data_IF_145935894075
#
_entry.id   IF_145935894075
#
_cell.length_a   1.000
_cell.length_b   1.000
_cell.length_c   1.000
_cell.angle_alpha   90.00
_cell.angle_beta   90.00
_cell.angle_gamma   90.00
#
_symmetry.space_group_name_H-M   'P 1'
#
loop_
_entity.id
_entity.type
_entity.pdbx_description
1 polymer ?
#
# COMPACT_ATOMS: atom_id res chain seq x y z
N UNK A 1 -11.36 -36.73 -5.50
CA UNK A 1 -10.55 -34.93 -4.26
C UNK A 1 -9.71 -34.60 -5.74
N UNK A 2 -9.46 -33.44 -5.95
CA UNK A 2 -9.13 -32.04 -6.55
C UNK A 2 -8.00 -32.00 -6.06
N UNK A 3 -6.77 -31.83 -6.79
CA UNK A 3 -5.42 -31.65 -6.66
C UNK A 3 -5.87 -30.14 -6.88
N UNK A 4 -5.60 -29.19 -5.56
CA UNK A 4 -5.00 -27.75 -5.58
C UNK A 4 -3.54 -27.51 -5.40
N UNK A 5 -2.89 -26.28 -6.27
CA UNK A 5 -2.05 -25.62 -5.97
C UNK A 5 -1.68 -25.70 -4.60
N UNK A 6 -1.02 -25.53 -3.72
CA UNK A 6 -0.15 -25.31 -2.00
C UNK A 6 -0.18 -23.95 -2.31
N UNK A 7 -0.95 -22.79 -2.23
CA UNK A 7 -0.39 -21.76 -2.11
C UNK A 7 -1.18 -21.25 -0.72
N UNK A 8 -0.23 -20.73 0.30
CA UNK A 8 -0.33 -20.33 1.69
C UNK A 8 -0.80 -18.92 1.91
N UNK A 9 -0.10 -17.64 0.98
CA UNK A 9 -0.89 -17.16 1.81
C UNK A 9 -0.24 -16.21 0.17
N UNK A 10 -0.98 -14.65 -0.14
CA UNK A 10 -0.45 -13.53 -0.76
C UNK A 10 0.79 -13.18 -0.54
N UNK A 11 2.10 -13.62 -1.16
CA UNK A 11 3.79 -13.16 -0.60
C UNK A 11 3.63 -11.65 -0.73
N UNK A 12 3.42 -10.97 -1.91
CA UNK A 12 3.61 -9.88 -1.98
C UNK A 12 3.22 -9.63 -3.02
N UNK A 13 2.57 -7.82 -3.07
CA UNK A 13 1.66 -7.34 -4.01
C UNK A 13 2.72 -5.99 -4.69
N UNK A 14 3.04 -6.51 -6.16
CA UNK A 14 3.81 -5.58 -6.99
C UNK A 14 3.28 -4.44 -7.22
N UNK A 15 3.76 -2.75 -6.52
CA UNK A 15 3.22 -1.76 -7.15
C UNK A 15 4.29 -1.08 -7.91
N UNK A 16 3.80 -0.48 -8.91
CA UNK A 16 4.77 0.11 -9.99
C UNK A 16 5.16 1.54 -9.40
N UNK A 17 6.81 2.13 -9.46
CA UNK A 17 7.15 3.32 -8.87
C UNK A 17 8.06 3.96 -9.71
N UNK A 18 8.09 5.06 -10.56
CA UNK A 18 9.48 5.65 -10.91
C UNK A 18 10.71 6.22 -10.54
N UNK A 19 10.54 5.81 -8.99
CA UNK A 19 11.79 6.53 -8.52
C UNK A 19 11.78 5.59 -7.25
N UNK A 20 12.60 4.47 -7.01
CA UNK A 20 12.69 3.38 -5.45
C UNK A 20 13.20 4.35 -4.75
N UNK A 21 13.57 5.04 -4.10
CA UNK A 21 14.11 6.27 -3.64
C UNK A 21 12.67 6.82 -2.89
N UNK A 22 12.87 7.75 -3.81
CA UNK A 22 11.07 8.10 -3.59
C UNK A 22 10.15 7.70 -2.71
N UNK A 23 9.90 6.15 -3.28
CA UNK A 23 8.66 5.40 -2.93
C UNK A 23 9.48 5.02 -2.00
N UNK A 24 10.27 4.73 -1.62
CA UNK A 24 11.12 3.73 0.00
C UNK A 24 10.46 4.98 0.87
N UNK A 25 11.29 6.37 0.97
CA UNK A 25 10.68 7.43 1.43
C UNK A 25 9.10 7.49 2.39
N UNK A 26 8.39 8.00 1.17
CA UNK A 26 6.74 7.75 1.13
C UNK A 26 6.40 6.68 2.19
N UNK A 27 6.73 5.20 1.71
CA UNK A 27 5.95 3.93 2.39
C UNK A 27 6.96 4.37 4.00
N UNK A 28 7.61 4.60 4.15
CA UNK A 28 8.61 4.46 5.90
C UNK A 28 8.33 5.31 6.24
N UNK A 29 9.09 6.74 6.12
CA UNK A 29 8.31 7.91 6.47
C UNK A 29 7.49 8.16 6.88
N UNK A 30 6.83 8.00 5.81
CA UNK A 30 5.07 9.18 5.70
C UNK A 30 4.34 8.13 6.09
N UNK A 31 4.30 6.46 5.98
CA UNK A 31 3.12 5.80 6.15
C UNK A 31 4.08 4.98 7.75
N UNK A 32 4.93 4.69 7.49
CA UNK A 32 5.19 4.10 8.92
C UNK A 32 5.74 2.52 8.63
N UNK A 33 5.91 2.23 7.80
CA UNK A 33 6.29 1.02 6.92
C UNK A 33 7.40 0.44 7.14
N UNK A 34 8.10 -0.40 7.44
CA UNK A 34 9.22 -1.31 7.95
C UNK A 34 9.69 -1.65 6.21
N UNK A 35 11.00 -1.19 5.95
CA UNK A 35 11.75 -1.70 4.76
C UNK A 35 12.22 -2.89 4.97
N UNK A 36 11.55 -4.42 4.60
CA UNK A 36 11.70 -5.61 4.79
C UNK A 36 12.83 -6.21 3.50
N UNK A 37 13.04 -5.38 2.34
CA UNK A 37 13.99 -6.40 1.42
C UNK A 37 14.73 -4.94 0.43
N UNK A 38 15.91 -5.05 0.26
CA UNK A 38 16.40 -4.35 -0.48
C UNK A 38 17.57 -5.05 -1.15
N UNK A 39 17.59 -5.17 -1.95
CA UNK A 39 18.32 -6.48 -3.12
C UNK A 39 18.35 -6.51 -4.47
N UNK A 40 19.47 -6.38 -5.13
CA UNK A 40 20.09 -6.59 -6.70
C UNK A 40 18.81 -7.37 -6.80
N UNK A 41 18.51 -7.10 -7.74
CA UNK A 41 17.55 -8.33 -8.54
C UNK A 41 17.58 -7.76 -10.35
N UNK A 42 18.08 -8.58 -11.21
CA UNK A 42 17.75 -8.05 -12.85
C UNK A 42 18.13 -6.84 -12.98
N UNK A 43 19.22 -6.54 -12.51
CA UNK A 43 20.29 -5.19 -13.02
C UNK A 43 19.49 -4.17 -12.70
N UNK A 44 18.20 -4.07 -11.53
CA UNK A 44 17.89 -2.96 -10.81
C UNK A 44 18.06 -3.85 -9.26
N UNK A 45 16.93 -3.03 -8.36
CA UNK A 45 16.75 -3.64 -7.08
C UNK A 45 15.23 -3.86 -6.90
N UNK A 46 15.68 -5.03 -6.06
CA UNK A 46 14.12 -5.28 -5.50
C UNK A 46 14.12 -4.82 -4.08
N UNK A 47 12.58 -4.19 -3.93
CA UNK A 47 12.47 -3.74 -2.40
C UNK A 47 11.27 -4.15 -1.86
N UNK A 48 10.84 -4.43 -1.16
CA UNK A 48 9.68 -4.84 -0.55
C UNK A 48 9.78 -3.73 1.56
N UNK A 49 8.39 -3.43 0.79
CA UNK A 49 8.01 -2.84 2.17
C UNK A 49 6.50 -3.22 2.86
N UNK A 50 6.31 -3.19 4.10
CA UNK A 50 5.40 -3.66 4.47
C UNK A 50 4.87 -3.16 6.26
N UNK A 51 3.40 -2.93 6.69
CA UNK A 51 3.26 -2.42 8.11
C UNK A 51 4.14 -3.40 8.79
N UNK A 52 4.81 -2.53 10.07
CA UNK A 52 5.27 -3.68 11.17
C UNK A 52 4.74 -4.73 11.40
N UNK A 53 5.32 -6.23 11.28
CA UNK A 53 4.66 -7.45 11.63
C UNK A 53 3.70 -7.97 10.74
N UNK A 54 3.76 -7.41 9.39
CA UNK A 54 2.44 -8.00 8.50
C UNK A 54 2.95 -9.06 7.63
N UNK A 55 2.74 -9.94 7.53
CA UNK A 55 2.98 -11.17 6.71
C UNK A 55 3.22 -10.83 5.23
N UNK A 56 2.45 -10.09 4.87
CA UNK A 56 2.15 -9.81 3.37
C UNK A 56 2.91 -8.25 2.68
N UNK A 57 3.71 -8.84 2.29
CA UNK A 57 4.97 -7.15 1.48
C UNK A 57 4.08 -6.32 0.37
N UNK A 58 4.56 -5.60 -0.01
CA UNK A 58 4.43 -4.59 -1.47
C UNK A 58 6.05 -4.47 -1.65
N UNK A 59 5.98 -4.73 -2.89
CA UNK A 59 7.06 -4.66 -3.60
C UNK A 59 7.03 -3.36 -4.85
N UNK A 60 7.91 -2.68 -4.54
CA UNK A 60 7.92 -1.34 -4.96
C UNK A 60 9.06 -1.66 -5.96
N UNK A 61 8.98 -2.13 -7.12
CA UNK A 61 9.44 -2.14 -8.42
C UNK A 61 8.93 -0.84 -9.66
N UNK A 62 10.60 -0.60 -9.95
CA UNK A 62 10.99 0.61 -10.71
C UNK A 62 10.28 0.38 -12.51
N UNK A 63 9.35 1.50 -12.45
CA UNK A 63 8.55 1.19 -13.97
C UNK A 63 8.59 2.74 -14.89
N UNK A 64 9.42 2.33 -15.84
CA UNK A 64 8.74 3.28 -16.54
C UNK A 64 7.65 3.96 -17.43
N UNK A 65 6.52 3.46 -16.82
CA UNK A 65 5.33 3.02 -17.42
C UNK A 65 4.47 3.84 -16.49
N UNK A 66 3.22 4.07 -16.93
CA UNK A 66 2.04 4.61 -16.08
C UNK A 66 1.57 3.89 -15.28
N UNK A 67 1.24 3.99 -14.26
CA UNK A 67 0.10 3.16 -12.96
C UNK A 67 -1.01 2.66 -14.03
N UNK A 68 -1.00 0.92 -13.71
CA UNK A 68 -1.96 0.40 -13.86
C UNK A 68 -3.59 1.14 -13.17
N UNK A 69 -4.34 1.45 -14.24
CA UNK A 69 -5.30 2.01 -13.45
C UNK A 69 -6.57 0.52 -13.15
N UNK A 70 -7.30 0.77 -12.00
CA UNK A 70 -7.85 -0.52 -12.02
C UNK A 70 -7.47 -1.12 -10.36
N UNK A 71 -6.06 -1.20 -9.76
CA UNK A 71 -5.63 -1.92 -9.14
C UNK A 71 -5.78 -1.43 -8.04
N UNK A 72 -6.23 -1.42 -6.81
CA UNK A 72 -5.72 -0.79 -5.35
C UNK A 72 -5.83 -2.28 -4.37
N UNK A 73 -5.19 -1.16 -3.52
CA UNK A 73 -4.63 -2.08 -2.41
C UNK A 73 -5.42 -1.48 -1.40
N UNK A 74 -6.22 -2.37 -0.50
CA UNK A 74 -6.75 -2.26 0.90
C UNK A 74 -6.24 -2.63 1.93
N UNK A 75 -6.17 -0.86 2.40
CA UNK A 75 -5.33 -1.74 3.90
C UNK A 75 -6.07 -1.52 4.90
N UNK A 76 -5.72 -2.43 6.40
CA UNK A 76 -6.54 -2.31 7.69
C UNK A 76 -6.19 -1.54 8.15
N UNK A 77 -6.75 -0.63 9.37
CA UNK A 77 -6.42 0.24 10.32
C UNK A 77 -7.36 0.30 11.46
N UNK A 78 -6.87 0.44 12.40
CA UNK A 78 -7.70 0.77 13.71
C UNK A 78 -8.80 1.89 13.74
N UNK A 79 -7.83 3.21 12.84
CA UNK A 79 -8.99 4.83 12.92
C UNK A 79 -8.64 5.31 11.58
N UNK A 80 -9.97 5.39 10.87
CA UNK A 80 -9.53 5.64 9.77
C UNK A 80 -9.72 7.13 9.81
N UNK A 81 -10.41 7.92 10.57
CA UNK A 81 -10.23 9.15 10.97
C UNK A 81 -8.76 9.33 11.24
N UNK A 82 -8.36 8.71 12.09
CA UNK A 82 -6.84 9.56 12.78
C UNK A 82 -6.07 9.32 11.58
N UNK A 83 -6.12 8.25 11.17
CA UNK A 83 -5.53 7.94 9.67
C UNK A 83 -5.60 9.31 8.66
N UNK A 84 -6.44 9.52 8.18
CA UNK A 84 -6.75 10.61 7.33
C UNK A 84 -6.39 11.76 7.72
N UNK A 85 -6.59 12.59 8.96
CA UNK A 85 -5.86 13.19 9.60
C UNK A 85 -4.26 13.37 9.56
N UNK A 86 -3.66 12.58 9.72
CA UNK A 86 -2.26 11.90 9.72
C UNK A 86 -1.74 12.21 8.56
N UNK A 87 -2.91 11.85 7.54
CA UNK A 87 -1.71 11.80 6.26
C UNK A 87 -1.96 13.02 5.53
N UNK A 88 -2.97 13.55 5.26
CA UNK A 88 -3.48 15.35 4.99
C UNK A 88 -2.74 16.09 5.97
N UNK A 89 -1.85 15.87 7.16
CA UNK A 89 -1.51 16.60 7.53
C UNK A 89 0.56 16.32 7.09
N UNK A 90 0.35 15.47 6.71
CA UNK A 90 1.76 15.10 6.14
C UNK A 90 1.83 15.12 4.54
N UNK A 91 0.73 16.40 3.76
CA UNK A 91 0.56 16.38 2.29
C UNK A 91 0.13 15.47 1.27
N UNK A 92 -0.08 14.00 2.01
CA UNK A 92 -0.12 12.97 1.04
C UNK A 92 -1.53 13.44 0.30
N UNK A 93 -1.71 12.65 -1.23
CA UNK A 93 -2.87 12.83 -2.11
C UNK A 93 -4.00 11.57 -1.31
N UNK A 94 -4.89 12.57 -0.67
CA UNK A 94 -5.95 11.60 0.23
C UNK A 94 -7.10 12.48 -0.80
N UNK A 95 -8.48 11.40 -0.62
CA UNK A 95 -9.57 12.24 -0.88
C UNK A 95 -10.32 12.85 0.31
N UNK A 96 -10.99 13.55 0.28
CA UNK A 96 -11.23 15.10 1.35
C UNK A 96 -11.94 14.63 2.48
N UNK A 97 -12.61 13.22 2.41
CA UNK A 97 -13.45 12.56 3.27
C UNK A 97 -13.63 11.50 3.93
N UNK A 98 -13.26 11.12 4.89
CA UNK A 98 -14.00 9.87 5.37
C UNK A 98 -15.35 9.17 5.07
N UNK A 99 -15.28 8.07 4.27
CA UNK A 99 -16.85 7.71 3.76
C UNK A 99 -17.60 6.69 4.65
N UNK A 100 -18.53 7.21 4.90
CA UNK A 100 -19.43 6.00 5.95
C UNK A 100 -21.07 6.16 5.05
N UNK A 101 -20.97 4.56 4.70
CA UNK A 101 -21.80 4.07 4.14
C UNK A 101 -22.87 3.49 4.68
N UNK A 102 -23.67 3.72 6.14
CA UNK A 102 -23.81 3.03 7.27
C UNK A 102 -23.38 1.88 8.29
N UNK A 103 -23.98 0.88 8.61
CA UNK A 103 -23.70 0.36 9.84
C UNK A 103 -22.76 -0.54 9.15
N UNK A 104 -23.18 -1.33 8.17
CA UNK A 104 -22.29 -2.41 7.87
C UNK A 104 -21.26 -2.25 6.61
N UNK A 105 -21.27 -1.01 6.75
CA UNK A 105 -19.60 -0.63 5.67
C UNK A 105 -18.74 0.01 6.52
N UNK A 106 -17.64 -0.40 6.73
CA UNK A 106 -16.73 0.73 7.99
C UNK A 106 -16.26 1.41 6.97
N UNK A 107 -15.94 2.53 8.24
CA UNK A 107 -15.41 3.77 7.40
C UNK A 107 -14.49 3.54 6.50
N UNK A 108 -14.00 3.98 5.92
CA UNK A 108 -12.66 4.31 4.65
C UNK A 108 -12.71 5.55 3.95
N UNK A 109 -11.10 5.29 3.43
CA UNK A 109 -11.19 6.63 2.47
C UNK A 109 -10.24 5.96 1.57
N UNK A 110 -9.66 6.90 0.58
CA UNK A 110 -8.73 6.27 -0.84
C UNK A 110 -7.39 7.54 -1.08
N UNK A 111 -6.60 6.87 -0.49
CA UNK A 111 -4.97 7.78 -0.65
C UNK A 111 -4.46 7.35 -2.28
N UNK A 112 -3.12 8.13 -2.86
CA UNK A 112 -2.53 7.89 -3.63
C UNK A 112 -1.10 8.10 -3.13
N UNK A 113 -0.14 7.04 -3.51
CA UNK A 113 1.36 7.17 -3.40
C UNK A 113 1.55 8.44 -4.49
N UNK A 114 2.83 8.80 -4.30
CA UNK A 114 3.74 9.73 -5.47
C UNK A 114 3.52 9.09 -7.06
N UNK A 115 3.31 8.07 -7.06
CA UNK A 115 3.69 7.98 -8.49
C UNK A 115 1.77 7.30 -8.95
N UNK A 116 0.61 7.70 -8.15
CA UNK A 116 -0.77 7.49 -8.23
C UNK A 116 -1.23 6.38 -7.78
N UNK A 117 -0.25 5.50 -7.37
CA UNK A 117 -0.97 4.22 -7.04
C UNK A 117 -1.98 4.36 -5.86
N UNK A 118 -3.51 3.59 -6.01
CA UNK A 118 -4.33 4.00 -5.02
C UNK A 118 -4.18 2.76 -4.00
N UNK A 119 -4.54 3.47 -2.92
CA UNK A 119 -4.82 2.62 -1.39
C UNK A 119 -6.55 3.17 -0.72
N UNK A 120 -6.37 1.92 -0.50
CA UNK A 120 -7.82 2.38 -0.17
C UNK A 120 -7.82 1.63 1.83
N UNK A 121 -7.69 2.66 2.74
CA UNK A 121 -7.56 2.96 4.23
C UNK A 121 -9.30 2.31 4.67
N UNK A 122 -8.84 1.17 5.25
CA UNK A 122 -10.38 0.15 5.61
C UNK A 122 -10.43 0.20 7.20
N UNK A 123 -11.61 0.60 7.84
CA UNK A 123 -11.38 0.21 9.56
C UNK A 123 -11.58 -0.76 9.86
N UNK A 124 -10.68 -1.83 10.53
CA UNK A 124 -11.16 -2.76 10.56
C UNK A 124 -10.43 -3.08 12.03
N UNK A 125 -11.38 -4.07 12.87
CA UNK A 125 -10.36 -4.81 14.29
C UNK A 125 -9.31 -5.38 14.02
#
# INVERSE_FOLDING_TARGET
MTNSPRVTRIGSVIVPVKDQERALSFYVETLGFEKRMDAPFAGGRWIEVAPVGAATTIALVESGEAVTPGIVVSLATENADDDHATLVARGVDADAEVIRMGDYVPPMFTFRDPDGNQFRMVQRD
#
